data_IF_669872408869
#
_entry.id   IF_669872408869
#
_cell.length_a   1.000
_cell.length_b   1.000
_cell.length_c   1.000
_cell.angle_alpha   90.00
_cell.angle_beta   90.00
_cell.angle_gamma   90.00
#
_symmetry.space_group_name_H-M   'P 1'
#
loop_
_entity.id
_entity.type
_entity.pdbx_description
1 polymer ?
#
# COMPACT_ATOMS: atom_id res chain seq x y z
N UNK A 1 -0.77 -7.08 -13.48
CA UNK A 1 0.13 -7.04 -11.88
C UNK A 1 -0.58 -7.02 -10.37
N UNK A 2 -0.12 -7.24 -9.34
CA UNK A 2 -1.00 -6.86 -8.32
C UNK A 2 -0.85 -5.21 -7.90
N UNK A 3 0.07 -4.89 -8.51
CA UNK A 3 0.38 -3.43 -8.22
C UNK A 3 -0.59 -2.69 -9.52
N UNK A 4 -1.20 -2.98 -10.82
CA UNK A 4 -2.14 -2.53 -11.51
C UNK A 4 -3.46 -2.68 -10.84
N UNK A 5 -3.42 -3.36 -9.97
CA UNK A 5 -4.87 -3.57 -9.64
C UNK A 5 -5.75 -1.94 -8.64
N UNK A 6 -7.12 -1.33 -9.12
CA UNK A 6 -6.99 -0.35 -8.48
C UNK A 6 -7.21 -0.16 -7.02
N UNK A 7 -7.40 -1.12 -6.34
CA UNK A 7 -7.30 -1.15 -4.77
C UNK A 7 -5.89 -1.14 -4.77
N UNK A 8 -5.06 -2.02 -5.33
CA UNK A 8 -3.77 -1.70 -4.68
C UNK A 8 -3.23 0.05 -4.98
N UNK A 9 -3.60 0.73 -6.45
CA UNK A 9 -3.22 1.88 -6.03
C UNK A 9 -4.18 3.16 -5.16
N UNK A 10 -4.72 2.53 -4.82
CA UNK A 10 -5.79 3.51 -4.25
C UNK A 10 -5.17 3.69 -2.75
N UNK A 11 -4.68 2.54 -1.93
CA UNK A 11 -4.08 1.98 -1.15
C UNK A 11 -3.16 3.10 -1.61
N UNK A 12 -1.74 2.68 -2.36
CA UNK A 12 -0.61 3.44 -2.09
C UNK A 12 -0.53 5.23 -2.80
N UNK A 13 -2.02 5.51 -2.86
CA UNK A 13 -2.43 7.06 -3.01
C UNK A 13 -2.31 7.79 -1.36
N UNK A 14 -3.19 6.74 -0.48
CA UNK A 14 -3.44 7.22 0.27
C UNK A 14 -2.49 7.22 1.23
N UNK A 15 -1.26 5.81 1.60
CA UNK A 15 0.39 5.86 1.54
C UNK A 15 0.97 7.04 1.16
N UNK A 16 0.65 7.49 0.23
CA UNK A 16 1.68 8.20 -0.50
C UNK A 16 1.34 9.65 0.20
N UNK A 17 0.31 10.30 -0.08
CA UNK A 17 0.02 11.11 0.88
C UNK A 17 0.41 11.41 2.49
N UNK A 18 0.31 10.65 2.61
CA UNK A 18 0.62 10.18 4.61
C UNK A 18 1.81 10.78 4.46
N UNK A 19 2.82 10.06 3.81
CA UNK A 19 4.14 10.24 4.39
C UNK A 19 4.91 10.75 3.17
N UNK A 20 3.79 12.08 2.62
CA UNK A 20 4.77 13.20 2.14
C UNK A 20 5.48 13.21 0.96
N UNK A 21 5.52 12.19 0.30
CA UNK A 21 6.23 11.27 -0.57
C UNK A 21 5.74 11.11 -1.84
N UNK A 22 5.93 12.16 -2.43
CA UNK A 22 4.75 12.56 -4.33
C UNK A 22 5.46 11.12 -4.99
N UNK A 23 6.94 10.68 -4.93
CA UNK A 23 7.77 9.36 -5.80
C UNK A 23 6.82 8.44 -5.45
N UNK A 24 6.06 7.70 -4.47
CA UNK A 24 5.47 6.48 -4.13
C UNK A 24 4.06 6.82 -5.07
N UNK A 25 3.60 7.83 -5.77
CA UNK A 25 1.96 8.05 -5.83
C UNK A 25 2.01 7.09 -7.38
N UNK A 26 0.77 6.11 -7.34
CA UNK A 26 0.91 5.08 -8.42
C UNK A 26 1.09 5.79 -9.80
N UNK A 27 0.33 7.12 -10.32
CA UNK A 27 1.24 8.22 -11.40
C UNK A 27 2.31 8.01 -11.56
N UNK A 28 3.02 8.39 -10.84
CA UNK A 28 4.72 8.17 -10.88
C UNK A 28 5.46 6.55 -11.01
N UNK A 29 4.75 5.80 -10.87
CA UNK A 29 5.17 4.34 -11.07
C UNK A 29 5.85 4.24 -12.34
N UNK A 30 6.76 3.96 -12.87
CA UNK A 30 7.24 3.16 -14.19
C UNK A 30 6.42 1.23 -14.17
N UNK A 31 5.88 1.60 -15.50
CA UNK A 31 5.79 0.06 -16.01
C UNK A 31 6.20 -0.99 -15.27
N UNK A 32 5.95 -1.79 -14.54
CA UNK A 32 6.44 -3.06 -14.09
C UNK A 32 6.08 -4.34 -14.13
N UNK A 33 6.65 -5.36 -14.39
CA UNK A 33 6.59 -6.67 -15.60
C UNK A 33 6.51 -7.95 -14.42
N UNK A 34 7.09 -7.37 -12.87
CA UNK A 34 7.57 -8.29 -12.03
C UNK A 34 7.13 -7.76 -10.91
N UNK A 35 6.51 -8.65 -9.55
CA UNK A 35 6.68 -8.28 -8.27
C UNK A 35 8.26 -7.56 -7.74
N UNK A 36 8.97 -8.34 -8.01
CA UNK A 36 10.84 -7.81 -8.27
C UNK A 36 10.69 -6.22 -8.29
N UNK A 37 10.46 -6.11 -9.50
CA UNK A 37 10.60 -5.12 -10.47
C UNK A 37 9.79 -3.87 -9.63
N UNK A 38 8.62 -4.17 -9.14
CA UNK A 38 7.76 -2.61 -8.75
C UNK A 38 8.26 -2.73 -7.08
N UNK A 39 9.02 -3.64 -6.44
CA UNK A 39 9.86 -3.95 -5.18
C UNK A 39 10.76 -2.88 -5.57
N UNK A 40 11.79 -3.54 -6.19
CA UNK A 40 12.73 -1.91 -6.34
C UNK A 40 12.48 -0.89 -7.09
N UNK A 41 11.42 -0.60 -7.43
CA UNK A 41 10.68 0.76 -8.16
C UNK A 41 10.86 1.81 -6.82
N UNK A 42 9.68 0.86 -6.07
CA UNK A 42 9.67 1.93 -5.06
C UNK A 42 10.38 1.89 -3.64
N UNK A 43 11.63 0.20 -3.58
CA UNK A 43 12.52 0.54 -2.46
C UNK A 43 13.72 1.36 -2.82
N UNK A 44 13.73 1.64 -4.10
CA UNK A 44 14.67 2.66 -4.93
C UNK A 44 14.73 4.08 -5.01
N UNK A 45 13.19 4.45 -4.42
CA UNK A 45 13.06 5.98 -4.65
C UNK A 45 14.05 7.22 -4.07
N UNK A 46 14.42 7.97 -4.63
CA UNK A 46 15.07 8.86 -4.30
C UNK A 46 14.36 10.05 -3.50
N UNK A 47 14.80 10.72 -2.58
CA UNK A 47 14.04 11.08 -1.46
C UNK A 47 13.35 10.56 -0.47
N UNK A 48 13.40 9.64 0.00
CA UNK A 48 13.26 8.28 0.60
C UNK A 48 14.14 7.91 1.10
N UNK A 49 13.55 7.31 2.43
CA UNK A 49 14.49 6.85 3.53
C UNK A 49 14.42 5.23 2.62
N UNK A 50 15.44 4.18 2.24
CA UNK A 50 15.14 3.16 1.52
C UNK A 50 14.78 2.36 2.51
N UNK A 51 15.16 2.25 4.07
CA UNK A 51 14.68 1.36 5.13
C UNK A 51 12.95 1.74 5.57
N UNK A 52 12.88 2.79 5.24
CA UNK A 52 11.54 3.24 5.19
C UNK A 52 10.27 2.15 3.98
N UNK A 53 11.09 3.13 2.83
CA UNK A 53 10.41 2.32 1.51
C UNK A 53 10.31 0.73 1.76
N UNK A 54 11.38 0.03 2.57
CA UNK A 54 11.36 -1.48 2.00
C UNK A 54 10.00 -1.82 3.25
N UNK A 55 10.58 -1.49 4.26
CA UNK A 55 9.37 -1.89 5.35
C UNK A 55 8.13 -1.11 5.23
N UNK A 56 7.52 -0.36 4.48
CA UNK A 56 6.01 0.41 3.97
C UNK A 56 5.87 -0.52 2.54
N UNK A 57 6.78 -1.25 2.00
CA UNK A 57 6.29 -2.06 0.85
C UNK A 57 5.69 -3.40 1.52
N UNK A 58 6.57 -3.90 2.30
CA UNK A 58 6.25 -5.05 3.38
C UNK A 58 4.73 -5.18 3.82
N UNK A 59 4.50 -4.22 4.59
CA UNK A 59 3.37 -3.77 5.16
C UNK A 59 2.34 -3.76 4.62
N UNK A 60 2.40 -3.01 3.25
CA UNK A 60 1.05 -2.53 2.60
C UNK A 60 0.79 -3.33 1.85
N UNK A 61 1.91 -4.42 1.09
CA UNK A 61 1.79 -5.56 0.48
C UNK A 61 0.93 -6.49 1.57
N UNK A 62 1.13 -7.00 2.56
CA UNK A 62 0.67 -7.83 3.49
C UNK A 62 -0.40 -7.22 3.91
N UNK A 63 -0.96 -6.65 4.32
CA UNK A 63 -2.08 -5.96 4.42
C UNK A 63 -3.18 -6.05 2.76
N UNK A 64 -2.72 -6.04 1.51
CA UNK A 64 -3.16 -6.09 0.42
C UNK A 64 -3.61 -7.62 0.46
N UNK A 65 -2.53 -8.34 0.62
CA UNK A 65 -2.82 -9.76 0.66
C UNK A 65 -4.09 -10.36 1.45
N UNK A 66 -3.78 -9.94 2.91
CA UNK A 66 -4.84 -9.88 4.07
C UNK A 66 -6.36 -9.49 3.44
N UNK A 67 -6.21 -8.87 2.78
CA UNK A 67 -7.74 -8.16 2.42
C UNK A 67 -8.40 -9.16 1.30
N UNK A 68 -7.13 -9.37 0.56
CA UNK A 68 -7.54 -10.91 -0.89
C UNK A 68 -8.25 -11.99 0.04
N UNK A 69 -6.98 -12.28 0.97
CA UNK A 69 -7.56 -13.60 1.27
C UNK A 69 -8.85 -13.70 2.55
N UNK A 70 -9.36 -12.29 3.16
CA UNK A 70 -10.17 -12.39 3.84
C UNK A 70 -12.01 -12.60 2.44
N UNK A 71 -11.54 -11.78 1.46
CA UNK A 71 -12.56 -11.91 0.48
C UNK A 71 -13.00 -13.10 -0.08
N UNK A 72 -11.50 -13.71 -0.10
CA UNK A 72 -12.11 -15.20 -1.03
C UNK A 72 -12.33 -16.01 -0.14
N UNK A 73 -11.53 -16.36 1.04
CA UNK A 73 -11.91 -17.20 2.34
C UNK A 73 -13.06 -17.32 3.34
N UNK A 74 -13.43 -15.98 3.24
CA UNK A 74 -14.50 -15.59 4.38
C UNK A 74 -15.73 -14.79 4.07
N UNK A 75 -15.85 -14.31 2.27
CA UNK A 75 -16.77 -13.63 1.49
C UNK A 75 -16.98 -12.65 2.39
N UNK A 76 -16.36 -11.65 3.60
CA UNK A 76 -16.21 -10.60 4.00
C UNK A 76 -15.44 -9.53 2.74
N UNK A 77 -16.39 -8.67 2.25
CA UNK A 77 -16.07 -7.15 2.12
C UNK A 77 -15.89 -6.06 3.17
N UNK A 78 -14.39 -5.66 2.78
CA UNK A 78 -14.09 -4.43 3.45
C UNK A 78 -14.37 -3.54 2.54
N UNK A 79 -15.16 -2.17 2.68
CA UNK A 79 -15.14 -1.31 1.99
C UNK A 79 -14.05 -0.39 2.34
N UNK A 80 -13.36 0.25 1.46
CA UNK A 80 -11.65 0.45 1.61
C UNK A 80 -11.21 1.32 2.85
N UNK A 81 -12.78 1.93 3.40
CA UNK A 81 -12.73 3.28 4.30
C UNK A 81 -12.82 2.07 5.94
N UNK A 82 -13.00 0.99 5.79
CA UNK A 82 -13.48 0.21 6.95
C UNK A 82 -11.92 -0.86 7.11
N UNK A 83 -11.12 -0.70 6.48
CA UNK A 83 -9.64 -0.72 6.43
C UNK A 83 -8.81 -0.88 7.61
N UNK A 84 -8.98 0.85 7.44
CA UNK A 84 -8.49 1.32 8.98
C UNK A 84 -9.08 0.58 10.31
N UNK A 85 -10.78 -0.14 10.23
CA UNK A 85 -10.87 -0.27 11.40
C UNK A 85 -11.00 -1.81 11.46
N UNK A 86 -10.72 -2.62 10.36
CA UNK A 86 -10.88 -4.15 10.52
C UNK A 86 -9.82 -4.74 10.53
N UNK A 87 -8.20 -3.94 10.85
CA UNK A 87 -7.52 -4.78 11.97
C UNK A 87 -6.13 -4.20 11.53
N UNK A 88 -6.14 -2.81 10.85
CA UNK A 88 -4.71 -1.69 10.72
C UNK A 88 -5.24 -1.19 11.87
N UNK A 89 -5.33 -1.31 12.66
CA UNK A 89 -5.29 -0.37 14.18
C UNK A 89 -4.07 0.22 14.91
N UNK A 90 -2.84 -0.16 14.30
CA UNK A 90 -1.89 0.46 14.24
C UNK A 90 -1.72 1.45 12.98
N UNK A 91 -2.44 1.58 12.24
CA UNK A 91 -2.60 2.70 10.93
C UNK A 91 -3.96 3.26 11.24
N UNK A 92 -4.78 3.01 11.90
CA UNK A 92 -5.90 3.99 12.64
C UNK A 92 -5.24 5.13 13.19
N UNK A 93 -4.69 4.30 14.54
CA UNK A 93 -3.84 5.86 15.13
C UNK A 93 -2.66 7.01 14.53
N UNK A 94 -3.08 6.53 13.29
CA UNK A 94 -1.89 7.31 12.44
C UNK A 94 -2.64 8.55 11.29
N UNK A 95 -3.91 8.21 11.21
CA UNK A 95 -5.03 8.70 10.08
C UNK A 95 -5.92 9.66 11.14
N UNK A 96 -5.95 9.06 11.97
CA UNK A 96 -6.73 10.10 13.32
C UNK A 96 -6.31 11.57 13.86
N UNK A 97 -4.67 11.86 13.36
CA UNK A 97 -4.03 12.63 14.30
C UNK A 97 -4.21 14.44 13.45
N UNK A 98 -5.37 14.42 12.67
CA UNK A 98 -5.89 15.61 12.47
C UNK A 98 -6.43 15.77 12.98
#
# INVERSE_FOLDING_TARGET
MVADCRFTKRIWSLVSSWVHQTALYPEQWKPTSTVRDWWEAITTTTGFSRKAARSLFILVTWEIWKERNGRIFQRKEHPTATWIQAGAKSLESLVLRE
#
